data_IF_745278860015
#
_entry.id   IF_745278860015
#
_cell.length_a   1.000
_cell.length_b   1.000
_cell.length_c   1.000
_cell.angle_alpha   90.00
_cell.angle_beta   90.00
_cell.angle_gamma   90.00
#
_symmetry.space_group_name_H-M   'P 1'
#
loop_
_entity.id
_entity.type
_entity.pdbx_description
1 polymer ?
#
# COMPACT_ATOMS: atom_id res chain seq x y z
N UNK A 1 -25.44 21.42 -14.08
CA UNK A 1 -26.31 20.30 -13.37
C UNK A 1 -26.10 19.41 -12.65
N UNK A 2 -25.50 19.93 -11.04
CA UNK A 2 -25.01 19.36 -10.41
C UNK A 2 -26.37 19.06 -9.42
N UNK A 3 -26.25 17.79 -9.67
CA UNK A 3 -27.69 16.71 -8.97
C UNK A 3 -27.17 17.60 -7.72
N UNK A 4 -28.78 18.28 -6.88
CA UNK A 4 -28.99 18.59 -5.70
C UNK A 4 -29.61 17.11 -4.81
N UNK A 5 -29.17 15.97 -5.36
CA UNK A 5 -29.82 15.57 -4.58
C UNK A 5 -28.95 14.84 -3.03
N UNK A 6 -28.97 13.87 -2.00
CA UNK A 6 -28.94 13.39 -0.76
C UNK A 6 -27.80 12.24 -1.90
N UNK A 7 -26.69 12.55 -1.23
CA UNK A 7 -25.62 11.48 -2.27
C UNK A 7 -25.42 10.21 -1.54
N UNK A 8 -26.28 9.24 -1.93
CA UNK A 8 -25.93 7.55 -1.28
C UNK A 8 -24.90 7.16 -1.09
N UNK A 9 -23.86 6.64 -0.65
CA UNK A 9 -22.95 5.71 -0.63
C UNK A 9 -23.60 4.49 -0.80
N UNK A 10 -23.43 3.55 -2.14
CA UNK A 10 -23.20 2.53 -2.69
C UNK A 10 -22.24 1.75 -2.52
N UNK A 11 -22.76 0.37 -2.22
CA UNK A 11 -21.24 -0.75 -2.98
C UNK A 11 -20.87 -1.46 -1.08
N UNK A 12 -19.93 -2.33 -1.63
CA UNK A 12 -19.51 -3.08 -0.39
C UNK A 12 -17.64 -3.66 -0.77
N UNK A 13 -16.64 -3.11 -0.07
CA UNK A 13 -15.48 -3.78 -0.58
C UNK A 13 -15.34 -5.36 -0.68
N UNK A 14 -16.18 -5.92 -0.02
CA UNK A 14 -16.36 -7.37 -0.47
C UNK A 14 -17.17 -8.15 -1.70
N UNK A 15 -17.83 -7.11 -1.81
CA UNK A 15 -18.94 -7.37 -3.02
C UNK A 15 -18.13 -6.46 -4.30
N UNK A 16 -16.82 -7.30 -5.31
CA UNK A 16 -16.55 -6.66 -6.14
C UNK A 16 -17.44 -6.46 -7.57
N UNK A 17 -18.34 -7.27 -7.58
CA UNK A 17 -19.87 -6.38 -8.67
C UNK A 17 -19.69 -5.07 -8.56
N UNK A 18 -20.05 -4.65 -7.08
CA UNK A 18 -20.42 -3.46 -7.11
C UNK A 18 -19.10 -1.80 -7.21
N UNK A 19 -18.41 -2.63 -7.34
CA UNK A 19 -16.77 -1.34 -7.88
C UNK A 19 -17.11 -1.57 -8.96
N UNK A 20 -16.85 0.14 -9.71
CA UNK A 20 -17.61 0.33 -11.26
C UNK A 20 -16.73 0.58 -12.23
N UNK A 21 -15.21 0.15 -11.89
CA UNK A 21 -14.36 -0.24 -12.87
C UNK A 21 -13.35 -1.56 -12.49
N UNK A 22 -12.68 -2.40 -13.63
CA UNK A 22 -12.02 -2.93 -13.30
C UNK A 22 -10.30 -2.16 -12.75
N UNK A 23 -9.96 -1.68 -12.93
CA UNK A 23 -8.96 -0.49 -12.64
C UNK A 23 -8.95 -0.50 -11.29
N UNK A 24 -10.52 0.13 -10.53
CA UNK A 24 -10.35 0.46 -8.87
C UNK A 24 -10.25 -1.56 -8.43
N UNK A 25 -10.81 -2.28 -8.73
CA UNK A 25 -10.41 -3.77 -8.28
C UNK A 25 -9.23 -4.09 -8.34
N UNK A 26 -8.43 -3.88 -9.30
CA UNK A 26 -7.09 -4.52 -9.88
C UNK A 26 -6.30 -3.14 -8.56
N UNK A 27 -6.27 -2.14 -8.54
CA UNK A 27 -5.87 -1.20 -7.95
C UNK A 27 -5.95 -1.76 -5.83
N UNK A 28 -6.83 -2.04 -5.85
CA UNK A 28 -7.79 -2.16 -4.51
C UNK A 28 -6.82 -3.77 -4.16
N UNK A 29 -7.15 -4.62 -4.89
CA UNK A 29 -6.01 -5.67 -4.81
C UNK A 29 -4.58 -5.69 -4.45
N UNK A 30 -4.32 -4.88 -5.60
CA UNK A 30 -2.35 -4.45 -4.73
C UNK A 30 -2.32 -3.81 -3.35
N UNK A 31 -3.27 -2.20 -3.42
CA UNK A 31 -3.25 -1.44 -2.28
C UNK A 31 -3.56 -2.45 -1.01
N UNK A 32 -4.45 -3.52 -1.11
CA UNK A 32 -5.10 -4.73 0.11
C UNK A 32 -3.71 -5.28 0.50
N UNK A 33 -3.23 -5.70 -0.68
CA UNK A 33 -2.25 -7.14 -0.04
C UNK A 33 -0.95 -6.11 0.33
N UNK A 34 -0.58 -4.93 -0.29
CA UNK A 34 0.51 -3.86 0.62
C UNK A 34 0.48 -3.50 1.98
N UNK A 35 -1.10 -3.35 2.21
CA UNK A 35 -1.91 -3.80 4.18
C UNK A 35 -1.39 -4.60 4.78
N UNK A 36 -1.63 -6.06 4.34
CA UNK A 36 -1.11 -6.72 4.82
C UNK A 36 0.26 -7.35 4.67
N UNK A 37 1.05 -7.45 4.16
CA UNK A 37 2.25 -6.79 4.28
C UNK A 37 2.95 -6.13 5.34
N UNK A 38 2.67 -5.05 5.15
CA UNK A 38 2.82 -3.68 6.31
C UNK A 38 2.22 -4.42 7.88
N UNK A 39 1.36 -4.75 7.45
CA UNK A 39 0.79 -5.45 9.35
C UNK A 39 1.83 -6.99 9.42
N UNK A 40 1.83 -7.74 8.32
CA UNK A 40 2.80 -8.80 8.71
C UNK A 40 4.12 -7.93 9.06
N UNK A 41 4.23 -6.85 8.51
CA UNK A 41 5.79 -6.29 9.04
C UNK A 41 5.71 -6.29 10.70
N UNK A 42 4.43 -5.40 11.11
CA UNK A 42 4.38 -5.34 12.45
C UNK A 42 4.54 -6.67 13.69
N UNK A 43 3.88 -7.69 12.77
CA UNK A 43 3.63 -9.05 13.28
C UNK A 43 5.77 -9.12 13.24
N UNK A 44 6.00 -9.13 12.35
CA UNK A 44 7.93 -10.23 12.79
C UNK A 44 8.38 -9.30 13.06
N UNK A 45 8.35 -8.10 13.74
CA UNK A 45 8.71 -7.61 15.14
C UNK A 45 8.90 -8.31 16.26
N UNK A 46 7.80 -9.51 16.69
CA UNK A 46 7.76 -10.43 17.64
C UNK A 46 8.79 -11.58 17.48
N UNK A 47 9.20 -11.68 15.84
CA UNK A 47 10.24 -12.66 16.09
C UNK A 47 11.82 -12.17 16.22
N UNK A 48 11.78 -10.96 16.94
CA UNK A 48 13.00 -10.48 17.86
C UNK A 48 12.80 -11.55 18.64
N UNK A 49 12.22 -12.30 19.30
CA UNK A 49 12.70 -13.00 20.78
C UNK A 49 12.88 -14.27 20.42
N UNK A 50 13.22 -14.85 18.97
CA UNK A 50 13.46 -16.10 18.58
C UNK A 50 14.19 -16.40 17.64
N UNK A 51 14.84 -15.37 16.84
CA UNK A 51 15.32 -15.29 15.65
C UNK A 51 16.46 -14.18 15.64
N UNK A 52 17.46 -14.44 15.13
CA UNK A 52 18.41 -13.20 14.75
C UNK A 52 18.28 -11.84 14.69
N UNK A 53 18.61 -10.50 15.07
CA UNK A 53 18.27 -9.66 14.97
C UNK A 53 17.89 -9.00 13.26
N UNK A 54 19.68 -9.80 13.25
CA UNK A 54 19.92 -9.47 11.42
C UNK A 54 18.86 -9.66 10.30
N UNK A 55 18.10 -11.63 10.82
CA UNK A 55 17.51 -11.90 9.91
C UNK A 55 16.20 -11.22 9.66
N UNK A 56 15.41 -10.35 11.20
CA UNK A 56 14.32 -10.26 11.12
C UNK A 56 14.37 -8.68 10.43
N UNK A 57 15.47 -7.98 10.16
CA UNK A 57 15.18 -7.03 9.98
C UNK A 57 15.23 -6.73 8.35
N UNK A 58 16.21 -7.92 7.85
CA UNK A 58 16.15 -8.05 6.21
C UNK A 58 14.75 -8.58 5.72
N UNK A 59 13.79 -9.64 6.85
CA UNK A 59 12.86 -10.22 6.13
C UNK A 59 11.47 -9.07 5.91
N UNK A 60 11.93 -8.10 7.19
CA UNK A 60 11.07 -6.70 7.22
C UNK A 60 11.62 -6.23 6.44
N UNK A 61 12.67 -5.82 6.05
CA UNK A 61 12.93 -4.98 4.59
C UNK A 61 12.13 -5.23 3.19
N UNK A 62 12.89 -6.72 3.30
CA UNK A 62 11.86 -7.18 1.84
C UNK A 62 10.41 -7.19 1.86
N UNK A 63 9.72 -7.16 3.12
CA UNK A 63 8.26 -7.04 3.12
C UNK A 63 7.87 -5.58 2.60
N UNK A 64 8.49 -4.67 3.41
CA UNK A 64 8.07 -3.24 3.48
C UNK A 64 8.88 -3.21 1.58
N UNK A 65 9.35 -3.47 1.18
CA UNK A 65 9.58 -3.28 -0.22
C UNK A 65 8.67 -3.02 -0.96
N UNK A 66 8.24 -4.77 -0.94
CA UNK A 66 6.90 -5.24 -1.97
C UNK A 66 5.90 -4.89 -1.29
N UNK A 67 5.35 -4.15 -0.20
CA UNK A 67 4.56 -3.45 -0.22
C UNK A 67 4.76 -1.98 -0.55
N UNK A 68 5.70 -1.26 -0.51
CA UNK A 68 5.76 0.11 -1.56
C UNK A 68 5.15 -0.16 -2.98
N UNK A 69 6.05 -0.84 -3.74
CA UNK A 69 6.08 -1.60 -4.62
C UNK A 69 4.51 -1.83 -5.24
N UNK A 70 3.48 -2.65 -4.20
CA UNK A 70 2.42 -2.87 -4.47
C UNK A 70 1.55 -1.22 -3.98
N UNK A 71 1.90 -0.49 -3.56
CA UNK A 71 1.09 1.02 -3.02
C UNK A 71 1.11 1.58 -4.44
N UNK A 72 2.69 1.23 -4.99
CA UNK A 72 3.43 1.96 -6.04
C UNK A 72 2.18 1.62 -7.36
N UNK A 73 1.93 0.81 -7.58
CA UNK A 73 0.82 -0.24 -8.84
C UNK A 73 -0.08 0.19 -8.48
N UNK A 74 -0.70 0.10 -7.31
CA UNK A 74 -1.73 0.79 -7.01
C UNK A 74 -2.57 2.39 -7.25
N UNK A 75 -1.22 2.90 -7.17
CA UNK A 75 -1.52 4.76 -6.79
C UNK A 75 -1.88 4.76 -8.29
N UNK A 76 -0.87 3.98 -9.18
CA UNK A 76 -0.61 4.14 -10.74
C UNK A 76 -2.39 3.70 -11.59
N UNK A 77 -2.15 2.86 -11.10
CA UNK A 77 -3.77 1.40 -11.59
C UNK A 77 -4.77 3.06 -11.56
N UNK A 78 -4.93 3.63 -10.24
CA UNK A 78 -6.05 4.04 -9.99
C UNK A 78 -6.95 5.13 -10.37
N UNK A 79 -5.99 6.27 -11.03
CA UNK A 79 -6.23 7.06 -12.07
C UNK A 79 -7.42 6.66 -13.16
N UNK A 80 -6.17 5.28 -13.91
CA UNK A 80 -7.54 4.88 -14.84
C UNK A 80 -8.57 3.94 -14.64
N UNK A 81 -9.43 4.17 -13.57
CA UNK A 81 -10.67 4.16 -13.40
C UNK A 81 -11.62 5.39 -13.52
N UNK A 82 -11.02 6.24 -13.24
CA UNK A 82 -12.00 7.80 -13.55
C UNK A 82 -12.37 7.40 -15.04
N UNK A 83 -12.36 7.08 -15.89
CA UNK A 83 -13.36 7.02 -16.77
C UNK A 83 -14.67 6.68 -17.16
N UNK A 84 -14.96 5.67 -15.73
CA UNK A 84 -15.91 4.80 -15.90
C UNK A 84 -16.86 5.46 -15.42
N UNK A 85 -18.17 5.10 -16.02
CA UNK A 85 -19.49 5.90 -16.35
C UNK A 85 -19.91 6.65 -15.29
N UNK A 86 -20.23 5.77 -14.17
CA UNK A 86 -20.43 6.22 -12.78
C UNK A 86 -19.10 7.33 -12.26
N UNK A 87 -18.21 7.59 -12.21
CA UNK A 87 -17.10 8.51 -12.00
C UNK A 87 -17.78 9.86 -13.35
N UNK A 88 -17.62 10.04 -14.65
CA UNK A 88 -18.38 10.62 -15.31
C UNK A 88 -19.36 11.00 -14.92
N UNK A 89 -20.81 10.47 -14.28
CA UNK A 89 -22.18 10.71 -14.13
C UNK A 89 -21.63 12.03 -12.57
N UNK A 90 -20.56 11.72 -12.31
CA UNK A 90 -20.07 12.45 -10.40
C UNK A 90 -19.86 13.83 -10.98
N UNK A 91 -18.31 13.33 -11.82
CA UNK A 91 -17.35 14.92 -11.88
C UNK A 91 -17.90 15.37 -13.17
N UNK A 92 -18.32 14.94 -14.15
CA UNK A 92 -18.87 15.72 -15.44
C UNK A 92 -18.14 14.53 -16.60
N UNK A 93 -18.68 14.83 -17.73
CA UNK A 93 -18.49 13.52 -18.96
C UNK A 93 -17.06 14.37 -19.45
N UNK A 94 -16.39 15.12 -19.48
CA UNK A 94 -15.06 15.41 -19.73
C UNK A 94 -14.05 14.98 -18.96
N UNK A 95 -14.38 14.10 -17.65
CA UNK A 95 -13.28 13.05 -17.01
C UNK A 95 -13.07 12.00 -17.66
N UNK A 96 -11.80 11.87 -18.22
CA UNK A 96 -11.29 10.73 -18.58
C UNK A 96 -9.97 10.11 -18.34
N UNK A 97 -9.17 9.11 -18.28
CA UNK A 97 -8.11 8.64 -17.69
C UNK A 97 -7.30 9.86 -17.18
N UNK A 98 -6.91 10.00 -16.05
CA UNK A 98 -5.68 10.88 -15.29
C UNK A 98 -6.53 12.23 -15.66
N UNK A 99 -7.78 12.68 -15.50
CA UNK A 99 -8.21 13.83 -15.98
C UNK A 99 -9.44 13.63 -15.21
N UNK A 100 -9.47 14.28 -13.55
CA UNK A 100 -10.56 14.92 -13.01
C UNK A 100 -11.81 15.87 -13.80
N UNK A 101 -12.80 15.65 -14.40
CA UNK A 101 -13.50 16.56 -15.31
C UNK A 101 -13.72 17.83 -13.97
N UNK A 102 -14.89 18.06 -13.34
CA UNK A 102 -15.41 18.65 -12.18
C UNK A 102 -14.80 18.35 -10.52
N UNK A 103 -14.21 16.99 -10.61
CA UNK A 103 -13.79 16.18 -9.29
C UNK A 103 -12.28 16.60 -8.69
N UNK A 104 -12.00 16.55 -7.96
CA UNK A 104 -10.55 17.04 -7.08
C UNK A 104 -10.10 16.19 -6.37
N UNK A 105 -8.88 15.39 -6.10
CA UNK A 105 -8.05 14.76 -5.55
C UNK A 105 -8.16 14.96 -4.14
N UNK A 106 -8.63 14.32 -3.15
CA UNK A 106 -9.26 14.00 -1.63
C UNK A 106 -7.45 13.61 -1.40
N UNK A 107 -7.55 13.59 -0.01
CA UNK A 107 -6.36 13.14 0.98
C UNK A 107 -6.02 11.37 1.24
N UNK A 108 -7.20 11.22 0.63
CA UNK A 108 -6.42 9.43 0.47
C UNK A 108 -5.56 9.13 -0.22
N UNK A 109 -5.60 9.69 -1.39
CA UNK A 109 -4.54 9.58 -2.41
C UNK A 109 -3.51 10.63 -2.25
N UNK A 110 -3.36 11.28 -1.98
CA UNK A 110 -1.63 11.60 -1.07
C UNK A 110 -1.32 10.95 0.04
N UNK A 111 -2.60 10.70 0.66
CA UNK A 111 -1.60 9.67 2.06
C UNK A 111 -0.99 8.41 1.19
N UNK A 112 -1.75 7.92 0.42
CA UNK A 112 -1.27 7.06 -0.71
C UNK A 112 0.09 7.05 -0.67
N UNK A 113 0.29 8.46 -1.86
CA UNK A 113 1.86 9.02 -1.70
C UNK A 113 3.37 8.78 -0.89
N UNK A 114 2.23 9.16 0.30
CA UNK A 114 3.05 9.02 1.67
C UNK A 114 3.43 7.94 2.07
N UNK A 115 2.21 6.89 2.51
CA UNK A 115 2.61 5.28 2.43
C UNK A 115 3.90 4.97 1.54
N UNK A 116 4.22 5.36 0.70
CA UNK A 116 5.35 4.79 -0.52
C UNK A 116 6.28 5.07 0.20
N UNK A 117 6.20 6.55 -0.03
CA UNK A 117 7.43 7.04 0.58
C UNK A 117 8.40 6.72 2.05
N UNK A 118 7.20 6.64 2.75
CA UNK A 118 7.57 5.79 4.15
C UNK A 118 8.24 4.42 4.16
N UNK A 119 7.30 3.77 4.04
CA UNK A 119 7.55 2.13 3.11
C UNK A 119 8.66 2.16 2.90
N UNK A 120 9.40 3.02 1.70
CA UNK A 120 10.61 2.76 0.45
C UNK A 120 11.81 2.93 1.94
N UNK A 121 11.80 4.52 2.61
CA UNK A 121 12.25 4.56 3.66
C UNK A 121 12.70 3.70 4.86
N UNK A 122 11.48 3.03 5.53
CA UNK A 122 11.34 1.58 6.75
C UNK A 122 12.65 0.81 5.49
N UNK A 123 12.10 0.38 4.45
CA UNK A 123 12.60 -0.98 3.89
C UNK A 123 14.69 -0.26 3.97
N UNK A 124 14.49 0.49 3.27
CA UNK A 124 15.67 1.31 3.29
C UNK A 124 17.02 0.90 4.59
N UNK A 125 15.99 1.99 5.38
CA UNK A 125 16.73 1.90 6.64
C UNK A 125 16.89 0.35 7.66
N UNK A 126 15.56 -0.87 7.04
CA UNK A 126 15.99 -2.24 7.68
C UNK A 126 17.01 -2.77 6.80
N UNK A 127 17.27 -2.51 5.84
CA UNK A 127 17.88 -2.75 5.02
C UNK A 127 19.80 -2.62 5.38
N UNK A 128 19.72 -1.39 5.72
CA UNK A 128 21.05 -0.79 6.50
C UNK A 128 21.07 -1.13 7.81
N UNK A 129 20.00 -0.98 8.90
CA UNK A 129 20.52 -1.99 9.77
C UNK A 129 20.67 -3.61 9.96
N UNK A 130 19.86 -4.40 9.52
CA UNK A 130 20.42 -5.54 9.19
C UNK A 130 21.43 -6.07 8.76
N UNK A 131 22.07 -5.03 7.95
CA UNK A 131 23.50 -5.71 6.99
C UNK A 131 24.19 -4.81 8.80
N UNK A 132 24.08 -3.71 9.11
CA UNK A 132 25.24 -3.41 10.32
C UNK A 132 25.35 -4.58 11.03
N UNK A 133 24.58 -5.07 11.68
CA UNK A 133 23.93 -6.18 12.86
C UNK A 133 24.40 -7.33 12.10
N UNK A 134 24.35 -7.55 10.73
CA UNK A 134 25.79 -9.09 10.46
C UNK A 134 26.98 -8.65 10.56
N UNK A 135 27.83 -7.47 10.39
CA UNK A 135 29.40 -6.73 10.79
C UNK A 135 29.56 -6.91 12.14
N UNK A 136 28.22 -6.89 12.86
CA UNK A 136 28.50 -7.03 14.83
C UNK A 136 28.61 -8.55 15.29
N UNK A 137 27.73 -9.61 14.52
CA UNK A 137 27.34 -10.50 14.82
C UNK A 137 27.69 -11.55 13.84
N UNK A 138 29.81 -11.58 14.02
CA UNK A 138 29.96 -12.91 13.74
C UNK A 138 29.70 -14.23 14.26
N UNK A 139 29.46 -15.19 12.87
CA UNK A 139 28.86 -16.34 12.61
C UNK A 139 29.13 -17.49 13.74
N UNK A 140 29.90 -16.74 15.17
CA UNK A 140 30.42 -17.70 16.03
C UNK A 140 29.62 -17.48 17.42
N UNK A 141 28.80 -16.49 17.28
CA UNK A 141 27.86 -15.94 18.15
C UNK A 141 27.08 -17.23 18.50
N UNK A 142 26.92 -18.20 19.45
CA UNK A 142 26.13 -18.74 19.61
C UNK A 142 25.36 -18.03 20.91
N UNK A 143 23.58 -17.80 21.29
CA UNK A 143 23.08 -17.57 22.16
C UNK A 143 23.33 -18.78 22.99
N UNK A 144 23.72 -18.50 24.48
CA UNK A 144 23.47 -19.76 25.03
C UNK A 144 21.86 -19.84 25.50
N UNK A 145 21.70 -21.25 24.84
CA UNK A 145 20.47 -21.70 25.43
C UNK A 145 20.21 -21.40 26.86
N UNK A 146 19.31 -20.69 28.15
CA UNK A 146 19.03 -20.54 29.35
C UNK A 146 17.46 -22.05 28.89
#
# INVERSE_FOLDING_TARGET
NALPGELICKGSPLDFGTIPSSAFKTAMFFVGISTFLIIGTILCFSLFFFCNAATVYKVCAWMQLAAATGLMIGCLIYPDGWDSSEVRRMCGDKTDKYTLGACTVRWAYILCIIGILDALILSFLAFVLGNRQDHLLPSDFKVEDK
#
